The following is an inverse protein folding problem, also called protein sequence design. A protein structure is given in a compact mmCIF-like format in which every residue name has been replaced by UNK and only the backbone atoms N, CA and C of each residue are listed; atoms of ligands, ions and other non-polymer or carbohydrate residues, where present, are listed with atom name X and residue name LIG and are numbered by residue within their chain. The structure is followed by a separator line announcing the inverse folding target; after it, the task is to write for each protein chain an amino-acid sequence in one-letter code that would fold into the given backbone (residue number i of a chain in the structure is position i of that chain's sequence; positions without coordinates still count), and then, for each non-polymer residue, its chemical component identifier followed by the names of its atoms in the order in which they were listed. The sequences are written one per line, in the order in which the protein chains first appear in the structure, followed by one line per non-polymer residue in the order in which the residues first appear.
data_IF_846200262802
#
_entry.id   IF_846200262802
#
_cell.length_a   1.000
_cell.length_b   1.000
_cell.length_c   1.000
_cell.angle_alpha   90.00
_cell.angle_beta   90.00
_cell.angle_gamma   90.00
#
_symmetry.space_group_name_H-M   'P 1'
#
loop_
_entity.id
_entity.type
_entity.pdbx_description
1 polymer ?
#
# COMPACT_ATOMS: atom_id res chain seq x y z
N UNK A 1 -26.54 -6.56 -13.47
CA UNK A 1 -25.48 -6.49 -13.18
C UNK A 1 -24.23 -7.18 -14.29
N UNK A 2 -24.65 -7.99 -14.74
CA UNK A 2 -23.85 -8.87 -15.74
C UNK A 2 -23.24 -7.37 -16.95
N UNK A 3 -23.52 -6.50 -16.94
CA UNK A 3 -23.36 -5.39 -18.09
C UNK A 3 -22.11 -4.41 -17.56
N UNK A 4 -22.11 -4.98 -16.46
CA UNK A 4 -20.73 -3.50 -15.86
C UNK A 4 -19.03 -4.24 -15.65
N UNK A 5 -19.08 -5.66 -15.97
CA UNK A 5 -17.86 -6.13 -16.02
C UNK A 5 -17.54 -6.24 -17.62
N UNK A 6 -15.91 -6.19 -17.40
CA UNK A 6 -15.08 -6.50 -18.56
C UNK A 6 -15.45 -7.59 -19.63
N UNK A 7 -15.93 -7.58 -20.93
CA UNK A 7 -15.74 -9.24 -21.39
C UNK A 7 -14.52 -9.97 -21.56
N UNK A 8 -15.16 -10.95 -21.39
CA UNK A 8 -13.41 -12.24 -21.48
C UNK A 8 -12.61 -11.98 -23.41
N UNK A 9 -13.66 -11.41 -23.98
CA UNK A 9 -13.59 -11.03 -25.52
C UNK A 9 -13.41 -9.30 -25.88
N UNK A 10 -12.96 -8.69 -24.81
CA UNK A 10 -12.60 -6.99 -25.79
C UNK A 10 -11.55 -6.99 -26.00
N UNK A 11 -11.73 -5.99 -27.28
CA UNK A 11 -10.73 -5.82 -28.35
C UNK A 11 -10.06 -4.91 -27.21
N UNK A 12 -8.53 -4.78 -27.95
CA UNK A 12 -7.42 -4.07 -27.28
C UNK A 12 -8.23 -2.25 -27.32
N UNK A 13 -9.26 -1.75 -28.67
CA UNK A 13 -9.64 -0.29 -28.55
C UNK A 13 -10.71 -0.21 -27.02
N UNK A 14 -10.70 -1.74 -26.56
CA UNK A 14 -12.05 -1.47 -25.59
C UNK A 14 -11.64 -1.12 -24.07
N UNK A 15 -10.56 -2.22 -24.14
CA UNK A 15 -9.63 -1.89 -22.97
C UNK A 15 -8.83 -0.74 -22.81
N UNK A 16 -8.74 0.09 -23.60
CA UNK A 16 -7.92 1.16 -23.47
C UNK A 16 -8.85 1.96 -24.19
N UNK A 17 -9.96 2.56 -23.60
CA UNK A 17 -11.16 3.61 -23.86
C UNK A 17 -10.81 4.22 -22.72
N UNK A 18 -10.85 5.27 -23.16
CA UNK A 18 -10.89 6.65 -22.58
C UNK A 18 -11.89 6.71 -21.08
N UNK A 19 -11.69 6.79 -19.85
CA UNK A 19 -12.32 6.49 -18.62
C UNK A 19 -13.22 4.77 -18.57
N UNK A 20 -12.33 4.47 -19.45
CA UNK A 20 -13.01 2.61 -19.26
C UNK A 20 -12.35 2.20 -18.06
N UNK A 21 -12.71 1.14 -17.32
CA UNK A 21 -12.52 0.48 -16.40
C UNK A 21 -11.81 -1.09 -16.86
N UNK A 22 -10.70 -1.34 -16.80
CA UNK A 22 -9.84 -1.93 -17.01
C UNK A 22 -9.31 -3.47 -16.25
N UNK A 23 -9.38 -4.76 -15.87
CA UNK A 23 -8.88 -5.53 -15.33
C UNK A 23 -6.98 -5.60 -15.24
N UNK A 24 -6.55 -5.11 -14.44
CA UNK A 24 -4.58 -5.02 -14.64
C UNK A 24 -4.42 -6.18 -14.51
N UNK A 25 -4.71 -6.41 -13.20
CA UNK A 25 -4.72 -8.20 -12.70
C UNK A 25 -5.40 -8.67 -12.00
N UNK A 26 -5.51 -10.44 -12.06
CA UNK A 26 -6.34 -11.28 -11.28
C UNK A 26 -5.70 -12.05 -10.16
N UNK A 27 -6.18 -12.46 -9.16
CA UNK A 27 -5.04 -13.17 -8.10
C UNK A 27 -6.33 -14.21 -7.35
N UNK A 28 -5.90 -14.91 -6.77
CA UNK A 28 -6.87 -15.66 -5.80
C UNK A 28 -7.09 -15.37 -4.49
N UNK A 29 -5.69 -14.86 -3.92
CA UNK A 29 -5.81 -14.36 -3.02
C UNK A 29 -5.21 -12.77 -2.41
N UNK A 30 -5.63 -12.06 -1.49
CA UNK A 30 -5.12 -10.60 -1.20
C UNK A 30 -5.15 -10.50 0.00
N UNK A 31 -3.91 -9.85 -0.02
CA UNK A 31 -3.47 -9.64 1.44
C UNK A 31 -3.61 -7.69 1.72
N UNK A 32 -4.15 -7.25 2.84
CA UNK A 32 -4.62 -5.73 2.86
C UNK A 32 -4.01 -5.37 4.28
N UNK A 33 -3.03 -4.21 4.30
CA UNK A 33 -2.22 -3.82 5.51
C UNK A 33 -3.39 -2.43 5.75
N UNK A 34 -3.26 -1.85 4.88
CA UNK A 34 -3.79 -0.28 4.49
C UNK A 34 -3.42 0.45 3.40
N UNK A 35 -4.52 1.59 3.22
CA UNK A 35 -4.25 1.78 2.00
C UNK A 35 -3.02 2.23 0.97
N UNK A 36 -3.36 1.49 0.09
CA UNK A 36 -1.89 1.46 -1.30
C UNK A 36 -0.84 0.58 -0.54
N UNK A 37 -1.45 0.09 0.66
CA UNK A 37 -0.16 -1.29 0.82
C UNK A 37 -0.66 -2.68 0.92
N UNK A 38 -0.41 -3.51 0.08
CA UNK A 38 -1.10 -4.81 -0.39
C UNK A 38 -0.44 -5.55 -1.18
N UNK A 39 -0.63 -6.78 -1.48
CA UNK A 39 -0.34 -8.39 -2.10
C UNK A 39 -0.91 -9.10 -2.76
N UNK A 40 -1.36 -9.20 -3.89
CA UNK A 40 -2.03 -10.07 -4.50
C UNK A 40 -1.08 -11.24 -5.33
N UNK A 41 -1.64 -11.95 -5.07
CA UNK A 41 -0.73 -13.69 -4.78
C UNK A 41 -1.73 -14.86 -5.02
N UNK A 42 -1.35 -16.06 -5.46
CA UNK A 42 -2.08 -17.15 -5.66
C UNK A 42 -1.09 -18.09 -4.87
N UNK A 43 -2.06 -19.43 -4.55
CA UNK A 43 -1.55 -20.20 -3.83
C UNK A 43 -2.10 -20.17 -2.44
N UNK A 44 -1.63 -21.41 -1.89
CA UNK A 44 -2.25 -21.16 -0.17
C UNK A 44 -0.98 -20.85 0.41
N UNK A 45 -0.94 -20.51 1.69
CA UNK A 45 -0.58 -20.24 3.03
C UNK A 45 -0.09 -21.13 3.70
N UNK A 46 -0.58 -22.24 3.44
CA UNK A 46 0.37 -23.97 3.54
C UNK A 46 0.93 -24.33 2.63
N UNK A 47 1.89 -24.27 1.71
CA UNK A 47 2.63 -24.43 0.89
C UNK A 47 3.71 -23.17 0.59
N UNK A 48 5.10 -23.88 0.31
CA UNK A 48 6.27 -22.68 0.08
C UNK A 48 5.84 -22.24 -1.19
N UNK A 49 5.06 -22.70 -2.38
CA UNK A 49 4.88 -22.22 -3.29
C UNK A 49 4.03 -20.64 -3.43
N UNK A 50 4.25 -19.56 -2.64
CA UNK A 50 3.28 -18.71 -2.92
C UNK A 50 3.66 -17.68 -3.76
N UNK A 51 3.11 -17.21 -5.10
CA UNK A 51 3.83 -16.91 -5.83
C UNK A 51 2.99 -15.50 -6.14
N UNK A 52 3.82 -14.26 -5.55
CA UNK A 52 3.46 -12.99 -5.81
C UNK A 52 3.01 -12.71 -6.88
N UNK A 53 1.51 -11.81 -7.33
CA UNK A 53 1.52 -11.29 -8.66
C UNK A 53 1.57 -9.86 -8.78
N UNK A 54 1.21 -9.14 -7.50
CA UNK A 54 1.45 -7.84 -7.14
C UNK A 54 1.54 -7.20 -5.85
N UNK A 55 2.68 -6.44 -5.68
CA UNK A 55 2.84 -6.06 -4.42
C UNK A 55 2.79 -4.27 -4.20
N UNK A 56 2.26 -4.03 -3.75
CA UNK A 56 2.29 -2.29 -3.48
C UNK A 56 2.27 -2.25 -2.24
N UNK A 57 3.15 -0.90 -2.02
CA UNK A 57 3.79 -0.73 -1.10
C UNK A 57 3.85 0.91 -1.22
N UNK A 58 3.31 1.64 0.32
CA UNK A 58 3.41 3.38 0.08
C UNK A 58 5.08 3.61 0.32
N UNK A 59 5.83 4.36 -0.17
CA UNK A 59 6.95 5.56 -0.28
C UNK A 59 8.14 4.64 -0.69
N UNK A 60 8.20 3.54 -1.00
CA UNK A 60 9.08 2.49 -1.27
C UNK A 60 8.81 1.93 -2.68
N UNK A 61 10.48 1.68 -3.15
CA UNK A 61 10.18 1.25 -4.48
C UNK A 61 10.49 -0.45 -4.39
N UNK A 62 9.42 -0.94 -5.38
CA UNK A 62 9.48 -2.19 -5.17
C UNK A 62 10.34 -3.19 -5.87
N UNK A 63 11.09 -2.98 -6.54
CA UNK A 63 12.07 -3.46 -7.16
C UNK A 63 13.74 -3.51 -6.10
N UNK A 64 13.48 -2.45 -5.41
CA UNK A 64 14.22 -2.71 -4.02
C UNK A 64 14.49 -3.04 -2.56
N UNK A 65 13.03 -3.35 -2.42
CA UNK A 65 12.64 -3.70 -1.16
C UNK A 65 12.53 -5.17 -0.99
N UNK A 66 12.62 -5.91 -1.82
CA UNK A 66 13.02 -7.60 -2.33
C UNK A 66 11.79 -8.37 -1.20
N UNK A 67 10.29 -7.30 -0.73
CA UNK A 67 9.11 -7.93 -0.41
C UNK A 67 8.89 -9.04 -0.82
N UNK A 68 8.21 -10.10 -0.20
CA UNK A 68 7.27 -11.21 -0.25
C UNK A 68 5.84 -10.59 0.04
N UNK A 69 4.92 -11.72 -0.16
CA UNK A 69 3.86 -11.92 0.23
C UNK A 69 3.53 -12.58 1.96
N UNK A 70 4.61 -13.28 2.14
CA UNK A 70 5.05 -13.78 3.67
C UNK A 70 5.31 -12.53 4.42
N UNK A 71 5.73 -11.19 3.69
CA UNK A 71 6.16 -10.53 4.75
C UNK A 71 5.20 -9.51 5.21
N UNK A 72 4.20 -9.50 4.35
CA UNK A 72 2.73 -8.78 4.35
C UNK A 72 1.93 -10.11 5.45
N UNK A 73 1.47 -10.80 5.19
CA UNK A 73 1.08 -12.06 6.15
C UNK A 73 1.59 -11.64 7.86
N UNK A 74 2.90 -12.25 7.73
CA UNK A 74 3.53 -11.80 8.77
C UNK A 74 3.16 -10.57 9.98
N UNK A 75 3.37 -9.10 9.30
CA UNK A 75 3.23 -7.92 9.08
C UNK A 75 1.21 -8.08 9.96
N UNK A 76 0.70 -8.40 9.57
CA UNK A 76 -0.96 -8.55 9.38
C UNK A 76 -0.90 -9.28 10.97
N UNK A 77 -0.12 -10.72 11.16
CA UNK A 77 -0.54 -11.57 11.91
C UNK A 77 0.29 -11.36 13.39
N UNK A 78 1.13 -10.53 13.23
CA UNK A 78 2.47 -10.62 14.03
C UNK A 78 2.10 -9.04 14.65
N UNK A 79 1.81 -7.71 13.82
CA UNK A 79 1.59 -6.70 14.33
C UNK A 79 3.11 -6.06 13.80
N UNK A 80 3.67 -6.61 13.03
CA UNK A 80 5.28 -6.27 13.16
C UNK A 80 5.57 -5.12 12.00
N UNK A 81 6.56 -4.17 12.16
CA UNK A 81 6.60 -3.19 11.21
C UNK A 81 8.33 -3.66 10.18
N UNK A 82 8.50 -3.55 9.02
CA UNK A 82 9.32 -3.97 8.01
C UNK A 82 9.48 -2.86 7.50
N UNK A 83 10.87 -2.51 8.34
CA UNK A 83 11.68 -1.38 7.45
C UNK A 83 12.51 -1.75 6.53
N UNK A 84 12.75 -0.81 5.23
CA UNK A 84 13.51 -0.85 3.71
C UNK A 84 14.25 0.26 3.86
N UNK A 85 15.70 -0.05 3.87
CA UNK A 85 16.55 0.67 3.20
C UNK A 85 16.52 1.70 1.78
N UNK A 86 15.76 2.72 1.45
CA UNK A 86 15.50 3.50 0.06
C UNK A 86 16.68 4.65 -0.38
N UNK A 87 17.11 4.47 -1.57
CA UNK A 87 18.19 5.41 -1.98
C UNK A 87 17.31 6.41 -2.19
N UNK A 88 17.45 7.67 -1.95
CA UNK A 88 16.62 8.93 -2.81
C UNK A 88 18.19 9.66 -3.50
N UNK A 89 17.74 9.86 -4.71
CA UNK A 89 18.52 10.84 -5.76
C UNK A 89 18.11 12.20 -5.04
N UNK A 90 19.04 13.06 -4.64
CA UNK A 90 18.81 14.49 -4.56
C UNK A 90 20.14 15.60 -4.58
N UNK A 91 19.40 16.35 -5.10
CA UNK A 91 20.53 17.59 -5.92
C UNK A 91 20.63 18.68 -4.89
N UNK A 92 21.41 19.13 -4.46
CA UNK A 92 21.58 20.33 -3.69
C UNK A 92 23.12 21.43 -4.66
N UNK A 93 22.38 22.66 -4.76
CA UNK A 93 23.76 23.44 -4.99
C UNK A 93 24.55 23.61 -6.23
N UNK A 94 23.31 22.42 -7.19
CA UNK A 94 24.19 21.82 -8.45
C UNK A 94 25.10 20.12 -8.21
N UNK A 95 24.90 19.65 -6.80
CA UNK A 95 25.88 18.69 -6.20
C UNK A 95 24.67 17.41 -6.15
N UNK A 96 24.66 16.28 -6.91
CA UNK A 96 23.84 15.23 -6.71
C UNK A 96 24.50 14.37 -5.96
N UNK A 97 23.43 13.95 -4.75
CA UNK A 97 24.09 13.08 -3.61
C UNK A 97 22.95 12.21 -3.50
N UNK A 98 23.58 10.89 -3.22
CA UNK A 98 22.82 9.84 -3.00
C UNK A 98 22.71 9.77 -1.60
N UNK A 99 21.36 9.87 -0.89
CA UNK A 99 21.05 9.93 0.49
C UNK A 99 20.24 8.41 0.71
N UNK A 100 20.94 7.61 1.42
CA UNK A 100 20.15 6.28 2.30
C UNK A 100 19.57 6.54 3.40
N UNK A 101 18.15 6.02 3.65
CA UNK A 101 17.29 6.18 4.55
C UNK A 101 16.25 5.29 5.05
N UNK A 102 16.27 4.55 5.78
CA UNK A 102 15.78 3.41 6.24
C UNK A 102 13.78 4.09 6.53
N UNK A 103 13.13 2.94 5.71
CA UNK A 103 11.93 3.77 6.01
C UNK A 103 10.81 2.17 6.38
N UNK A 104 9.33 2.48 7.03
CA UNK A 104 8.97 1.66 7.10
C UNK A 104 7.61 1.39 5.87
N UNK A 105 8.35 0.52 4.86
CA UNK A 105 8.02 -0.56 4.00
C UNK A 105 6.59 -0.89 4.24
N UNK A 106 6.10 -1.68 5.01
CA UNK A 106 4.59 -2.24 5.63
C UNK A 106 4.78 -2.09 6.88
N UNK A 107 3.56 -1.09 7.04
CA UNK A 107 3.17 -1.24 8.67
C UNK A 107 1.67 -1.37 8.57
N UNK A 108 0.84 -2.18 9.59
CA UNK A 108 -0.53 -2.26 10.22
C UNK A 108 -1.15 -1.05 10.17
N UNK A 109 -0.80 0.30 10.20
CA UNK A 109 -1.35 1.30 10.87
C UNK A 109 -0.66 2.96 9.50
N UNK A 110 -1.95 2.98 8.70
CA UNK A 110 -1.24 4.18 8.13
C UNK A 110 -1.94 5.60 8.36
N UNK A 111 -2.82 5.04 9.15
CA UNK A 111 -3.72 6.81 10.03
C UNK A 111 -3.06 7.83 10.53
N UNK A 112 -2.93 8.55 9.39
CA UNK A 112 -2.21 10.24 9.79
C UNK A 112 -2.93 11.16 10.24
N UNK A 113 -4.11 10.58 10.38
CA UNK A 113 -5.31 11.80 11.34
C UNK A 113 -6.21 10.96 12.07
N UNK A 114 -6.88 11.84 12.72
CA UNK A 114 -8.63 11.82 13.79
C UNK A 114 -9.58 12.23 12.87
N UNK A 115 -10.38 12.06 12.66
CA UNK A 115 -11.93 12.88 13.01
C UNK A 115 -12.37 12.66 14.13
N UNK A 116 -12.41 14.34 14.42
CA UNK A 116 -13.12 15.26 15.83
C UNK A 116 -14.22 15.15 15.66
N UNK A 117 -14.99 15.70 16.60
CA UNK A 117 -16.57 15.21 17.12
C UNK A 117 -17.43 16.70 15.58
N UNK A 118 -16.45 17.58 15.35
CA UNK A 118 -16.97 18.73 14.99
C UNK A 118 -16.50 18.44 13.38
N UNK A 119 -16.24 17.57 12.82
CA UNK A 119 -15.66 17.27 11.44
C UNK A 119 -14.41 17.11 11.10
N UNK A 120 -13.47 18.05 12.22
CA UNK A 120 -12.51 18.65 11.36
C UNK A 120 -11.51 17.09 11.80
N UNK A 121 -10.62 17.98 11.17
CA UNK A 121 -8.84 16.35 10.77
C UNK A 121 -7.87 16.81 11.66
N UNK A 122 -7.35 16.31 13.03
CA UNK A 122 -6.50 16.61 13.52
C UNK A 122 -5.37 14.97 13.38
N UNK A 123 -4.06 15.76 13.27
CA UNK A 123 -3.08 14.53 12.81
C UNK A 123 -3.04 13.71 13.96
N UNK A 124 -3.02 12.56 13.26
CA UNK A 124 -2.99 11.24 14.69
C UNK A 124 -1.41 11.22 15.45
N UNK A 125 -1.53 10.98 16.62
CA UNK A 125 -0.24 10.73 17.76
C UNK A 125 -0.98 9.78 18.21
N UNK A 126 0.48 8.74 18.67
CA UNK A 126 0.24 7.35 19.16
C UNK A 126 -0.18 7.55 20.31
N UNK A 127 -0.74 7.32 21.22
CA UNK A 127 -1.33 7.41 22.72
C UNK A 127 -2.65 8.22 22.89
N UNK A 128 -2.59 9.35 21.69
CA UNK A 128 -3.71 10.24 21.80
C UNK A 128 -4.98 10.09 20.79
N UNK A 129 -6.07 9.89 21.43
CA UNK A 129 -7.17 9.73 21.06
C UNK A 129 -7.95 11.37 20.74
N UNK A 130 -9.15 11.07 19.93
CA UNK A 130 -9.95 12.38 19.79
C UNK A 130 -10.28 13.20 21.09
N UNK A 131 -10.25 13.03 22.05
CA UNK A 131 -10.99 13.56 23.10
C UNK A 131 -9.41 14.14 24.03
N UNK A 132 -8.55 14.04 23.31
CA UNK A 132 -7.65 15.02 23.89
C UNK A 132 -7.55 16.11 23.33
N UNK A 133 -8.03 16.83 22.43
CA UNK A 133 -8.25 17.51 21.40
C UNK A 133 -9.44 18.40 22.19
N UNK A 134 -8.74 19.81 22.09
CA UNK A 134 -9.72 20.86 22.30
C UNK A 134 -10.21 21.34 21.12
N UNK A 135 -11.06 21.45 21.28
CA UNK A 135 -12.12 21.84 20.35
C UNK A 135 -12.51 23.51 20.57
N UNK A 136 -12.13 24.51 19.97
CA UNK A 136 -12.58 25.60 20.32
C UNK A 136 -14.08 25.66 19.67
N UNK A 137 -14.78 26.72 20.44
CA UNK A 137 -16.30 26.41 20.19
C UNK A 137 -16.54 27.90 19.08
#
# INVERSE_FOLDING_TARGET
YKEWLPWNDCTVAEEKKLMGITTESQGENIVCLAPKCYSLYNGNEQNDDIVSLVNRMKGVSEKKANLTTNDYIKCLNEGCNINVTTNNLQMKMGIMSMISMEKSALTGIHNKMVVLSNGCCAPFMYGISADHYLIDQ
#
